data_IF_184829410011
#
_entry.id   IF_184829410011
#
_cell.length_a   1.000
_cell.length_b   1.000
_cell.length_c   1.000
_cell.angle_alpha   90.00
_cell.angle_beta   90.00
_cell.angle_gamma   90.00
#
_symmetry.space_group_name_H-M   'P 1'
#
loop_
_entity.id
_entity.type
_entity.pdbx_description
1 polymer ?
#
# COMPACT_ATOMS: atom_id res chain seq x y z
N UNK A 1 -26.58 -17.46 -16.21
CA UNK A 1 -25.71 -17.87 -15.21
C UNK A 1 -26.65 -18.89 -14.55
N UNK A 2 -25.83 -20.28 -14.27
CA UNK A 2 -26.36 -21.23 -13.05
C UNK A 2 -26.01 -21.34 -11.86
N UNK A 3 -26.33 -21.48 -10.65
CA UNK A 3 -25.36 -21.55 -9.80
C UNK A 3 -24.67 -23.20 -9.08
N UNK A 4 -24.79 -23.94 -9.88
CA UNK A 4 -23.80 -24.89 -10.34
C UNK A 4 -22.68 -24.18 -10.49
N UNK A 5 -22.56 -23.55 -11.65
CA UNK A 5 -21.30 -23.21 -12.52
C UNK A 5 -20.65 -22.50 -11.43
N UNK A 6 -21.48 -21.63 -10.19
CA UNK A 6 -20.72 -20.35 -9.43
C UNK A 6 -19.33 -20.97 -8.49
N UNK A 7 -18.23 -20.27 -8.83
CA UNK A 7 -16.79 -20.63 -8.19
C UNK A 7 -17.28 -19.64 -7.30
N UNK A 8 -16.87 -20.50 -5.82
CA UNK A 8 -16.75 -19.65 -4.35
C UNK A 8 -15.25 -18.77 -4.55
N UNK A 9 -15.77 -17.53 -3.89
CA UNK A 9 -14.73 -16.86 -4.13
C UNK A 9 -13.90 -16.40 -2.30
N UNK A 10 -12.60 -16.57 -2.42
CA UNK A 10 -12.08 -16.02 -0.98
C UNK A 10 -11.71 -15.00 -1.04
N UNK A 11 -12.69 -14.61 -0.09
CA UNK A 11 -11.96 -12.87 0.80
C UNK A 11 -11.11 -12.98 2.27
N UNK A 12 -10.32 -12.25 1.99
CA UNK A 12 -9.46 -12.14 3.25
C UNK A 12 -9.28 -10.78 4.18
N UNK A 13 -9.39 -11.28 5.19
CA UNK A 13 -10.26 -10.00 6.21
C UNK A 13 -9.02 -10.16 7.01
N UNK A 14 -8.26 -8.83 7.51
CA UNK A 14 -7.23 -8.73 8.31
C UNK A 14 -8.19 -8.31 9.80
N UNK A 15 -7.50 -8.56 10.59
CA UNK A 15 -8.36 -8.92 12.34
C UNK A 15 -7.78 -7.11 12.54
N UNK A 16 -7.02 -6.91 12.22
CA UNK A 16 -6.09 -5.40 12.70
C UNK A 16 -7.03 -3.94 12.46
N UNK A 17 -8.02 -3.50 13.23
CA UNK A 17 -8.35 -2.21 13.28
C UNK A 17 -7.94 -1.15 13.10
N UNK A 18 -6.36 -1.40 13.34
CA UNK A 18 -5.48 -0.32 13.15
C UNK A 18 -4.39 0.32 11.72
N UNK A 19 -4.78 -1.20 10.88
CA UNK A 19 -3.78 -0.83 9.87
C UNK A 19 -4.90 -1.55 8.31
N UNK A 20 -4.88 -1.11 7.31
CA UNK A 20 -6.15 -1.69 6.78
C UNK A 20 -5.49 -2.87 5.15
N UNK A 21 -4.38 -3.11 5.58
CA UNK A 21 -3.48 -4.12 5.46
C UNK A 21 -3.04 -5.49 6.10
N UNK A 22 -3.50 -5.45 7.30
CA UNK A 22 -2.60 -6.13 8.80
C UNK A 22 -0.78 -6.17 8.26
N UNK A 23 -0.31 -7.23 8.58
CA UNK A 23 1.21 -7.54 8.47
C UNK A 23 0.95 -8.51 6.95
N UNK A 24 0.76 -9.02 6.38
CA UNK A 24 0.16 -9.00 4.98
C UNK A 24 0.24 -8.70 3.75
N UNK A 25 0.93 -9.35 2.33
CA UNK A 25 0.92 -8.77 1.26
C UNK A 25 1.31 -10.08 0.32
N UNK A 26 0.64 -9.32 -1.08
CA UNK A 26 0.49 -10.74 -2.00
C UNK A 26 2.61 -10.48 -2.34
N UNK A 27 2.81 -11.58 -2.62
CA UNK A 27 4.16 -11.83 -3.49
C UNK A 27 3.75 -11.35 -5.44
N UNK A 28 4.87 -12.04 -6.27
CA UNK A 28 4.89 -12.30 -7.26
C UNK A 28 4.37 -12.88 -7.91
N UNK A 29 4.40 -14.57 -7.28
CA UNK A 29 3.57 -15.54 -7.59
C UNK A 29 1.93 -15.27 -7.13
N UNK A 30 1.60 -14.60 -6.46
CA UNK A 30 0.23 -14.46 -6.09
C UNK A 30 -0.30 -15.05 -4.85
N UNK A 31 0.91 -15.59 -4.32
CA UNK A 31 0.88 -15.97 -2.88
C UNK A 31 0.92 -15.02 -1.57
N UNK A 32 -0.16 -15.43 -0.86
CA UNK A 32 -0.22 -14.65 0.05
C UNK A 32 0.78 -14.41 1.14
N UNK A 33 1.52 -13.30 1.70
CA UNK A 33 3.19 -13.73 2.94
C UNK A 33 2.07 -12.64 3.86
N UNK A 34 2.26 -13.74 5.27
CA UNK A 34 2.02 -13.22 6.25
C UNK A 34 2.97 -13.05 7.55
N UNK A 35 3.59 -12.27 7.77
CA UNK A 35 4.20 -12.13 9.01
C UNK A 35 3.69 -12.83 10.01
N UNK A 36 4.67 -13.59 11.04
CA UNK A 36 3.97 -14.24 12.19
C UNK A 36 3.05 -13.38 13.18
N UNK A 37 2.45 -14.43 14.09
CA UNK A 37 1.42 -13.73 15.08
C UNK A 37 0.65 -12.97 14.78
N UNK A 38 0.32 -12.68 13.14
CA UNK A 38 -0.58 -12.07 12.73
C UNK A 38 -2.32 -12.59 12.57
N UNK A 39 -3.19 -11.96 12.74
CA UNK A 39 -4.43 -12.25 13.36
C UNK A 39 -5.47 -11.70 11.75
N UNK A 40 -5.92 -13.12 11.30
CA UNK A 40 -6.29 -13.03 10.40
C UNK A 40 -8.27 -13.83 10.17
N UNK A 41 -8.85 -13.30 8.90
CA UNK A 41 -10.00 -14.51 8.81
C UNK A 41 -10.21 -14.71 7.26
N UNK A 42 -9.86 -15.92 6.60
CA UNK A 42 -10.70 -16.36 5.52
C UNK A 42 -12.05 -16.38 5.27
N UNK A 43 -13.16 -15.73 4.63
CA UNK A 43 -14.36 -15.87 4.34
C UNK A 43 -14.56 -16.52 2.92
N UNK A 44 -15.60 -17.90 2.91
CA UNK A 44 -15.72 -18.59 1.57
C UNK A 44 -17.36 -17.32 1.35
N UNK A 45 -17.12 -17.02 0.30
CA UNK A 45 -17.82 -16.40 -0.17
C UNK A 45 -18.09 -17.10 -1.51
N UNK A 46 -19.70 -17.61 -1.32
CA UNK A 46 -21.19 -18.74 -2.10
C UNK A 46 -22.41 -17.82 -1.44
N UNK A 47 -23.43 -17.86 -2.96
CA UNK A 47 -24.71 -17.44 -2.35
C UNK A 47 -24.93 -18.76 -1.40
N UNK A 48 -25.58 -18.47 -0.38
CA UNK A 48 -26.57 -19.08 0.50
C UNK A 48 -27.64 -20.14 0.11
N UNK A 49 -27.27 -21.14 0.03
CA UNK A 49 -29.12 -21.59 -0.60
C UNK A 49 -29.07 -23.51 0.19
N UNK A 50 -30.07 -23.93 -0.44
CA UNK A 50 -30.82 -24.92 0.46
C UNK A 50 -30.39 -26.15 0.32
N UNK A 51 -29.30 -26.23 -0.71
CA UNK A 51 -28.26 -27.40 -0.43
C UNK A 51 -27.30 -27.59 -0.18
N UNK A 52 -26.46 -26.16 0.71
CA UNK A 52 -25.78 -26.80 1.63
C UNK A 52 -24.67 -25.61 1.51
N UNK A 53 -23.83 -25.71 3.04
CA UNK A 53 -22.97 -24.56 3.22
C UNK A 53 -21.52 -24.68 2.09
N UNK A 54 -20.71 -23.76 1.90
CA UNK A 54 -19.22 -24.11 1.50
C UNK A 54 -18.52 -24.78 2.39
N UNK A 55 -17.28 -25.65 2.32
CA UNK A 55 -16.19 -26.65 2.62
C UNK A 55 -15.15 -25.87 2.64
N UNK A 56 -14.61 -26.43 3.42
CA UNK A 56 -12.85 -25.66 3.58
C UNK A 56 -11.95 -27.10 3.66
N UNK A 57 -11.08 -26.87 3.38
CA UNK A 57 -9.77 -27.53 3.01
C UNK A 57 -8.94 -26.87 3.22
N UNK A 58 -7.60 -27.30 4.07
CA UNK A 58 -5.94 -26.91 3.85
C UNK A 58 -5.25 -28.26 3.33
N UNK A 59 -3.79 -28.03 3.13
CA UNK A 59 -3.10 -28.61 1.86
C UNK A 59 -1.86 -27.88 2.90
N UNK A 60 -1.37 -28.72 4.21
CA UNK A 60 -0.03 -28.51 4.61
C UNK A 60 1.33 -28.23 4.20
N UNK A 61 2.12 -27.48 3.87
CA UNK A 61 3.72 -27.75 3.27
C UNK A 61 4.65 -28.33 4.08
N UNK A 62 4.38 -28.73 5.20
CA UNK A 62 5.29 -29.08 6.33
C UNK A 62 4.93 -30.59 6.15
N UNK A 63 3.76 -31.22 6.25
CA UNK A 63 3.60 -32.55 5.70
C UNK A 63 3.10 -33.03 4.72
N UNK A 64 2.55 -31.83 4.07
CA UNK A 64 2.01 -32.55 2.70
C UNK A 64 0.38 -33.20 2.74
N UNK A 65 -0.19 -33.08 3.93
CA UNK A 65 -1.30 -33.53 4.24
C UNK A 65 -2.76 -32.86 4.10
N UNK A 66 -3.54 -33.26 3.79
CA UNK A 66 -4.97 -32.32 3.02
C UNK A 66 -5.60 -32.27 4.78
N UNK A 67 -6.09 -31.36 5.26
CA UNK A 67 -7.14 -31.81 5.81
C UNK A 67 -9.05 -30.76 6.22
N UNK A 68 -9.69 -31.63 6.68
CA UNK A 68 -10.85 -30.44 7.01
C UNK A 68 -10.45 -29.36 7.96
N UNK A 69 -10.99 -27.97 7.27
CA UNK A 69 -10.90 -26.85 8.81
C UNK A 69 -12.42 -26.60 9.20
N UNK A 70 -12.68 -26.54 9.81
CA UNK A 70 -13.73 -26.09 10.55
C UNK A 70 -13.84 -24.33 10.99
N UNK A 71 -15.01 -23.49 10.83
CA UNK A 71 -15.68 -22.56 11.69
C UNK A 71 -15.63 -22.73 12.93
N UNK A 72 -15.23 -21.99 13.42
CA UNK A 72 -14.95 -21.84 15.23
C UNK A 72 -16.27 -21.84 15.65
N UNK A 73 -17.23 -21.36 15.08
CA UNK A 73 -18.62 -21.41 15.80
C UNK A 73 -19.56 -22.08 14.44
N UNK A 74 -20.86 -22.57 14.72
CA UNK A 74 -21.96 -22.87 13.87
C UNK A 74 -22.79 -21.68 13.14
N UNK A 75 -22.48 -20.12 13.88
CA UNK A 75 -22.78 -18.96 12.93
C UNK A 75 -21.91 -18.61 11.84
N UNK A 76 -20.82 -18.73 11.96
CA UNK A 76 -19.84 -18.24 10.75
C UNK A 76 -19.25 -19.55 9.96
N UNK A 77 -20.00 -20.65 9.75
CA UNK A 77 -19.73 -21.93 9.09
C UNK A 77 -18.59 -21.64 7.27
N UNK A 78 -18.72 -20.24 6.64
CA UNK A 78 -17.84 -19.85 5.52
C UNK A 78 -16.70 -19.21 6.19
N UNK A 79 -16.24 -19.45 7.36
CA UNK A 79 -15.34 -18.25 7.61
C UNK A 79 -14.27 -19.19 8.90
N UNK A 80 -13.35 -18.57 8.27
CA UNK A 80 -11.75 -20.14 9.19
C UNK A 80 -11.11 -18.85 9.81
N UNK A 81 -11.25 -18.50 11.07
CA UNK A 81 -10.23 -17.55 11.90
C UNK A 81 -9.14 -18.32 12.11
N UNK A 82 -8.00 -16.94 12.22
CA UNK A 82 -6.75 -17.38 12.63
C UNK A 82 -6.08 -16.76 13.52
N UNK A 83 -5.81 -17.12 14.80
CA UNK A 83 -5.14 -16.07 15.56
C UNK A 83 -3.51 -16.50 15.80
N UNK A 84 -3.16 -15.33 16.09
CA UNK A 84 -1.63 -15.47 16.51
C UNK A 84 -0.87 -16.64 15.28
N UNK A 85 -1.07 -16.56 13.98
CA UNK A 85 -0.50 -17.20 13.15
C UNK A 85 0.85 -17.73 12.99
N UNK A 86 1.15 -19.04 12.93
CA UNK A 86 2.74 -19.77 12.92
C UNK A 86 2.86 -19.96 11.01
N UNK A 87 4.74 -20.34 11.24
CA UNK A 87 4.66 -21.21 10.02
C UNK A 87 4.37 -22.52 9.80
N UNK A 88 3.57 -23.33 11.04
CA UNK A 88 2.90 -24.32 10.36
C UNK A 88 1.80 -24.25 9.90
N UNK A 89 1.22 -22.96 9.75
CA UNK A 89 -0.24 -22.76 8.83
C UNK A 89 0.57 -22.43 7.42
N UNK A 90 1.72 -22.82 7.26
CA UNK A 90 1.84 -22.32 5.69
C UNK A 90 1.17 -23.82 4.77
N UNK A 91 0.35 -23.16 3.82
CA UNK A 91 0.17 -24.45 2.80
C UNK A 91 -1.13 -23.66 1.94
N UNK A 92 -1.67 -24.52 1.31
CA UNK A 92 -3.14 -24.51 0.35
C UNK A 92 -4.38 -24.20 1.36
N UNK A 93 -4.90 -23.22 0.61
CA UNK A 93 -6.40 -22.84 1.23
C UNK A 93 -7.75 -22.66 0.44
N UNK A 94 -8.22 -23.79 0.33
CA UNK A 94 -9.15 -24.13 -0.91
C UNK A 94 -10.32 -24.16 -0.08
N UNK A 95 -11.59 -23.60 -0.61
CA UNK A 95 -13.37 -23.54 -0.41
C UNK A 95 -13.93 -24.18 -1.41
N UNK A 96 -14.39 -24.95 -1.05
CA UNK A 96 -15.50 -25.70 -1.88
C UNK A 96 -17.10 -25.34 -2.10
N UNK A 97 -17.30 -25.24 -2.87
CA UNK A 97 -19.25 -25.23 -2.91
C UNK A 97 -19.85 -26.50 -2.58
N UNK A 98 -20.98 -26.49 -2.53
CA UNK A 98 -21.85 -27.42 -2.30
C UNK A 98 -21.71 -28.50 -3.99
N UNK A 99 -21.43 -27.84 -4.83
CA UNK A 99 -21.40 -28.34 -6.50
C UNK A 99 -20.26 -28.62 -6.52
N UNK A 100 -18.67 -28.86 -5.87
CA UNK A 100 -18.09 -29.15 -5.64
C UNK A 100 -16.74 -28.00 -7.00
N UNK A 101 -17.20 -27.05 -6.87
CA UNK A 101 -16.62 -25.93 -7.55
C UNK A 101 -15.67 -25.09 -6.34
N UNK A 102 -14.02 -25.21 -6.90
CA UNK A 102 -13.15 -24.90 -6.27
C UNK A 102 -12.41 -23.16 -5.91
N UNK A 103 -12.16 -22.56 -5.21
CA UNK A 103 -10.82 -21.50 -5.16
C UNK A 103 -9.83 -21.90 -4.16
N UNK A 104 -8.91 -21.43 -4.49
CA UNK A 104 -7.68 -21.42 -3.57
C UNK A 104 -6.63 -20.79 -3.73
N UNK A 105 -5.65 -20.23 -2.33
CA UNK A 105 -5.41 -19.19 -2.30
C UNK A 105 -3.71 -19.93 -1.28
N UNK A 106 -2.68 -19.60 -1.76
CA UNK A 106 -1.57 -19.94 -0.98
C UNK A 106 -1.10 -19.14 -0.10
N UNK A 107 -1.42 -19.60 1.27
CA UNK A 107 -0.37 -18.72 2.45
C UNK A 107 0.70 -19.26 2.63
N UNK A 108 1.47 -18.19 2.77
CA UNK A 108 3.18 -18.56 3.34
C UNK A 108 3.15 -17.31 4.65
N UNK A 109 3.36 -18.00 5.51
CA UNK A 109 3.63 -17.57 6.73
C UNK A 109 5.24 -17.28 6.99
N UNK A 110 6.12 -15.77 7.23
CA UNK A 110 7.53 -15.34 7.00
C UNK A 110 7.54 -14.51 7.98
N UNK A 111 8.74 -14.55 9.02
CA UNK A 111 9.34 -13.32 9.49
C UNK A 111 10.24 -12.47 8.19
N UNK A 112 9.57 -12.00 7.93
CA UNK A 112 9.97 -11.08 6.55
C UNK A 112 10.48 -9.39 7.31
N UNK A 113 11.88 -9.62 6.96
CA UNK A 113 12.76 -8.45 7.48
C UNK A 113 13.38 -7.77 6.29
N UNK A 114 13.41 -6.26 6.10
CA UNK A 114 13.93 -5.22 5.24
C UNK A 114 15.26 -4.61 6.23
N UNK A 115 15.95 -4.65 5.10
CA UNK A 115 17.73 -3.85 5.15
C UNK A 115 17.66 -2.41 5.99
N UNK A 116 18.91 -2.57 6.76
CA UNK A 116 18.94 -0.76 6.74
C UNK A 116 18.96 -0.07 6.03
N UNK A 117 18.61 1.35 5.47
CA UNK A 117 19.02 2.03 4.63
C UNK A 117 20.16 2.74 5.16
N UNK A 118 21.15 2.38 3.92
CA UNK A 118 22.41 2.69 3.81
C UNK A 118 22.94 4.39 3.77
N UNK A 119 22.58 5.21 4.14
CA UNK A 119 22.04 6.78 4.58
C UNK A 119 23.04 7.59 5.34
N UNK A 120 23.56 8.59 5.00
CA UNK A 120 24.28 9.80 5.72
C UNK A 120 23.26 10.06 7.12
N UNK A 121 24.56 10.75 7.46
CA UNK A 121 23.68 10.98 8.76
C UNK A 121 22.99 12.15 8.57
N UNK A 122 23.10 13.17 7.67
CA UNK A 122 21.78 13.90 7.71
C UNK A 122 20.06 13.03 6.96
N UNK A 123 20.21 12.08 6.14
CA UNK A 123 19.15 12.04 5.78
C UNK A 123 19.14 10.70 6.62
N UNK A 124 19.41 10.34 7.56
CA UNK A 124 19.11 9.57 8.92
C UNK A 124 18.43 9.81 9.68
N UNK A 125 18.40 11.58 10.15
CA UNK A 125 17.84 12.61 10.96
C UNK A 125 16.21 12.66 10.50
N UNK A 126 16.58 12.56 9.12
CA UNK A 126 14.88 12.64 8.35
C UNK A 126 14.55 11.47 7.92
N UNK A 127 14.64 10.42 8.51
CA UNK A 127 13.95 8.76 8.05
C UNK A 127 13.30 8.91 9.72
N UNK A 128 11.93 8.65 8.91
CA UNK A 128 10.83 8.11 10.08
C UNK A 128 10.60 6.34 9.27
N UNK A 129 10.62 5.62 11.06
CA UNK A 129 9.84 4.36 10.31
C UNK A 129 8.17 4.15 11.07
N UNK A 130 7.38 4.16 10.25
CA UNK A 130 6.18 4.29 10.59
C UNK A 130 5.24 2.70 10.27
N UNK A 131 5.00 2.73 12.17
CA UNK A 131 4.26 1.15 11.37
C UNK A 131 4.80 0.12 12.43
N UNK A 132 4.65 0.43 13.53
CA UNK A 132 4.76 -0.96 14.70
C UNK A 132 4.37 -0.50 15.95
N UNK A 133 3.35 -1.40 16.64
CA UNK A 133 2.75 -0.86 17.97
C UNK A 133 3.94 -1.29 18.74
N UNK A 134 5.30 -1.97 18.85
CA UNK A 134 6.18 -1.92 19.94
C UNK A 134 7.47 -1.53 18.98
N UNK A 135 7.66 -0.25 18.43
CA UNK A 135 8.25 0.87 18.29
C UNK A 135 9.95 0.45 17.68
N UNK A 136 9.38 -0.16 15.97
CA UNK A 136 10.90 0.19 15.47
C UNK A 136 11.68 -0.89 14.09
N UNK A 137 10.59 -2.26 14.39
CA UNK A 137 11.27 -3.15 13.31
C UNK A 137 10.75 -3.11 12.31
N UNK A 138 12.04 -3.47 11.09
CA UNK A 138 11.72 -3.13 9.69
C UNK A 138 11.07 -4.34 9.30
N UNK A 139 9.93 -4.94 9.23
CA UNK A 139 9.24 -6.07 9.49
C UNK A 139 7.86 -5.70 7.90
N UNK A 140 7.32 -6.45 7.30
CA UNK A 140 6.57 -6.76 6.21
C UNK A 140 5.15 -5.63 6.39
N UNK A 141 5.22 -4.86 5.37
CA UNK A 141 4.18 -3.35 5.28
C UNK A 141 4.96 -2.03 6.11
N UNK A 142 5.80 -2.60 6.77
CA UNK A 142 6.45 -1.16 7.48
C UNK A 142 6.92 -0.32 5.86
N UNK A 143 6.41 1.08 6.71
CA UNK A 143 6.65 2.21 5.99
C UNK A 143 7.88 2.98 6.32
N UNK A 144 8.79 3.24 5.77
CA UNK A 144 9.59 3.87 6.04
C UNK A 144 9.74 5.55 5.26
N UNK A 145 9.51 6.39 5.99
CA UNK A 145 9.26 8.10 5.23
C UNK A 145 10.71 8.73 5.34
N UNK A 146 10.84 8.99 4.37
CA UNK A 146 12.00 10.23 4.22
C UNK A 146 11.45 11.81 3.65
N UNK A 147 11.62 12.74 4.87
CA UNK A 147 11.84 14.12 4.76
C UNK A 147 12.60 14.30 4.29
N UNK A 148 11.86 15.65 2.57
CA UNK A 148 12.84 16.18 2.46
C UNK A 148 12.98 17.48 2.83
N UNK A 149 13.93 18.48 2.26
CA UNK A 149 13.92 19.99 2.86
C UNK A 149 13.10 20.88 2.12
N UNK A 150 11.86 21.13 3.12
CA UNK A 150 10.69 21.57 2.19
C UNK A 150 9.64 21.38 3.10
N UNK A 151 9.25 19.73 3.55
CA UNK A 151 8.34 18.89 3.81
C UNK A 151 7.40 18.60 3.24
N UNK A 152 7.92 17.69 2.07
CA UNK A 152 7.48 16.89 1.37
C UNK A 152 8.20 15.62 1.97
N UNK A 153 7.72 14.75 1.53
CA UNK A 153 8.45 13.16 1.65
C UNK A 153 7.68 12.11 0.72
N UNK A 154 9.09 10.80 0.84
CA UNK A 154 9.41 9.93 0.02
C UNK A 154 8.94 8.54 0.92
N UNK A 155 8.05 7.54 0.20
CA UNK A 155 7.70 6.70 0.96
C UNK A 155 8.46 5.16 0.40
N UNK A 156 8.97 4.54 1.36
CA UNK A 156 9.47 3.35 0.87
C UNK A 156 8.78 2.27 1.40
N UNK A 157 8.12 0.86 1.10
CA UNK A 157 7.44 -0.23 1.90
C UNK A 157 8.40 -1.19 2.29
N UNK A 158 8.06 -2.18 2.69
CA UNK A 158 8.73 -3.50 3.15
C UNK A 158 8.21 -4.45 2.10
N UNK A 159 8.36 -4.83 1.32
CA UNK A 159 8.19 -5.61 0.74
C UNK A 159 7.98 -7.58 1.08
N UNK A 160 6.93 -7.97 0.24
CA UNK A 160 7.28 -9.41 1.00
C UNK A 160 8.42 -10.68 0.50
N UNK A 161 9.22 -10.04 -0.53
CA UNK A 161 10.72 -10.39 -0.49
C UNK A 161 11.68 -9.79 0.03
N UNK A 162 11.55 -9.25 1.22
CA UNK A 162 12.44 -8.82 2.30
C UNK A 162 13.21 -8.29 1.86
N UNK A 163 12.68 -6.86 0.70
CA UNK A 163 13.35 -5.69 -0.16
C UNK A 163 12.20 -4.16 0.31
N UNK A 164 12.84 -3.30 0.29
CA UNK A 164 12.30 -1.77 0.14
C UNK A 164 11.79 -2.04 -1.56
N UNK A 165 10.38 -1.05 -0.90
CA UNK A 165 9.96 -0.79 -2.73
C UNK A 165 10.84 0.06 -3.68
N UNK A 166 11.57 0.57 -2.76
CA UNK A 166 12.62 1.89 -3.29
C UNK A 166 13.78 1.46 -2.49
N UNK A 167 14.94 2.28 -2.66
CA UNK A 167 16.06 2.55 -2.17
C UNK A 167 16.07 3.99 -1.53
N UNK A 168 16.70 4.17 -0.73
CA UNK A 168 16.77 5.22 -0.10
C UNK A 168 16.86 6.53 -1.16
N UNK A 169 16.18 7.56 -1.49
CA UNK A 169 15.53 9.17 -2.29
C UNK A 169 16.91 9.91 -1.93
N UNK A 170 17.68 10.01 -2.72
CA UNK A 170 18.53 11.14 -3.75
C UNK A 170 18.24 12.44 -2.97
N UNK A 171 18.81 13.61 -2.72
CA UNK A 171 18.04 14.88 -2.71
C UNK A 171 17.09 15.37 -4.17
N UNK A 172 17.98 14.98 -5.36
CA UNK A 172 17.38 14.98 -6.20
C UNK A 172 16.12 14.67 -6.78
N UNK A 173 15.42 13.33 -5.85
CA UNK A 173 14.44 12.49 -5.94
C UNK A 173 13.33 13.18 -5.04
N UNK A 174 13.90 14.35 -4.27
CA UNK A 174 12.75 14.48 -2.92
C UNK A 174 11.42 15.96 -4.34
N UNK A 175 10.30 15.26 -4.12
CA UNK A 175 9.35 16.26 -4.74
C UNK A 175 9.42 17.58 -4.49
N UNK A 176 10.03 18.23 -5.29
CA UNK A 176 9.37 20.15 -4.78
C UNK A 176 8.60 20.57 -3.24
N UNK A 177 8.94 20.86 -3.32
CA UNK A 177 8.15 21.88 -2.11
C UNK A 177 6.90 22.34 -2.65
N UNK A 178 5.41 21.93 -2.36
CA UNK A 178 4.29 21.99 -3.32
C UNK A 178 3.04 23.09 -1.62
N UNK A 179 3.36 24.19 -2.42
CA UNK A 179 2.34 24.72 -1.35
C UNK A 179 0.33 24.74 -2.15
N UNK A 180 -0.43 24.04 -1.62
CA UNK A 180 -2.00 24.73 -2.08
C UNK A 180 -2.70 25.89 -1.59
N UNK A 181 -2.73 26.14 -2.72
CA UNK A 181 -3.66 27.65 -3.51
C UNK A 181 -4.54 27.30 -3.89
N UNK A 182 -6.21 27.65 -3.36
CA UNK A 182 -7.32 27.89 -3.15
C UNK A 182 -7.55 25.95 -3.94
N UNK A 183 -6.69 24.96 -3.24
CA UNK A 183 -7.30 23.46 -3.79
C UNK A 183 -6.24 23.12 -4.72
N UNK A 184 -5.28 24.40 -5.47
CA UNK A 184 -4.36 23.67 -6.50
C UNK A 184 -2.76 23.53 -6.11
N UNK A 185 -2.12 22.68 -6.06
CA UNK A 185 -0.95 22.62 -5.86
C UNK A 185 0.27 23.34 -6.67
N UNK A 186 0.60 24.37 -6.32
CA UNK A 186 2.18 25.07 -6.69
C UNK A 186 3.36 25.00 -6.39
N UNK A 187 4.11 24.73 -6.33
CA UNK A 187 5.01 24.57 -6.71
C UNK A 187 6.02 26.06 -6.22
N UNK A 188 6.80 25.87 -4.49
CA UNK A 188 7.43 26.47 -4.29
C UNK A 188 9.06 27.16 -4.81
N UNK A 189 9.44 28.19 -4.90
CA UNK A 189 10.69 28.32 -5.68
C UNK A 189 11.76 27.71 -4.38
N UNK A 190 12.47 26.88 -5.04
CA UNK A 190 13.74 26.21 -5.00
C UNK A 190 15.14 26.24 -5.37
N UNK A 191 15.14 26.53 -6.65
CA UNK A 191 16.19 27.00 -7.43
C UNK A 191 16.05 28.28 -8.33
N UNK A 192 17.03 28.71 -8.77
CA UNK A 192 17.33 30.01 -9.86
C UNK A 192 16.86 29.59 -11.25
N UNK A 193 16.55 28.27 -11.30
CA UNK A 193 15.64 28.10 -12.49
C UNK A 193 13.65 27.76 -12.51
N UNK A 194 13.55 28.17 -10.77
CA UNK A 194 12.35 28.50 -10.78
C UNK A 194 11.50 29.61 -10.76
N UNK A 195 10.70 29.68 -11.45
CA UNK A 195 10.41 31.65 -11.91
C UNK A 195 9.61 31.53 -10.24
N UNK A 196 9.35 33.10 -10.00
CA UNK A 196 8.68 33.34 -9.14
C UNK A 196 7.44 33.40 -9.12
N UNK A 197 5.90 33.69 -8.14
CA UNK A 197 5.32 33.03 -8.01
C UNK A 197 3.79 34.62 -7.93
N UNK A 198 3.64 34.62 -8.22
CA UNK A 198 2.99 36.28 -7.38
C UNK A 198 1.13 36.00 -7.71
N UNK A 199 0.61 35.67 -6.59
CA UNK A 199 -0.91 35.44 -6.68
C UNK A 199 -1.65 36.41 -7.05
N UNK A 200 -2.75 36.62 -7.55
CA UNK A 200 -3.93 37.49 -7.66
C UNK A 200 -5.17 36.48 -7.40
N UNK A 201 -5.52 36.81 -5.48
CA UNK A 201 -7.01 36.61 -4.94
C UNK A 201 -8.10 36.65 -5.70
N UNK A 202 -8.52 37.75 -6.48
CA UNK A 202 -9.79 38.20 -6.94
C UNK A 202 -10.28 37.07 -8.30
N UNK A 203 -8.68 36.98 -8.90
CA UNK A 203 -9.14 36.34 -10.20
C UNK A 203 -8.02 34.75 -10.23
N UNK A 204 -8.60 34.03 -8.63
CA UNK A 204 -7.83 32.89 -8.31
C UNK A 204 -6.79 32.67 -9.65
N UNK A 205 -5.81 33.54 -9.89
CA UNK A 205 -4.87 33.10 -11.07
C UNK A 205 -3.11 33.30 -10.20
N UNK A 206 -2.29 32.61 -10.85
CA UNK A 206 -1.10 32.74 -10.73
C UNK A 206 -0.04 33.57 -12.11
N UNK A 207 1.03 34.21 -11.23
CA UNK A 207 1.41 34.46 -12.40
C UNK A 207 2.92 33.87 -12.31
N UNK A 208 3.48 33.86 -13.11
CA UNK A 208 5.48 33.35 -13.25
C UNK A 208 5.96 34.38 -13.79
N UNK A 209 6.87 34.55 -13.06
CA UNK A 209 8.30 35.42 -13.44
C UNK A 209 9.51 34.79 -13.26
N UNK A 210 10.41 35.49 -14.16
CA UNK A 210 11.83 35.22 -13.73
C UNK A 210 12.30 36.65 -13.14
N UNK A 211 13.66 36.58 -11.92
CA UNK A 211 14.35 37.22 -11.68
C UNK A 211 15.64 37.15 -12.99
N UNK A 212 16.49 38.51 -12.39
CA UNK A 212 17.49 38.40 -13.28
C UNK A 212 17.71 38.50 -15.19
N UNK A 213 18.45 38.57 -15.69
CA UNK A 213 18.44 38.36 -16.67
C UNK A 213 17.96 37.07 -17.78
N UNK A 214 17.40 36.60 -17.08
CA UNK A 214 16.54 35.35 -17.54
C UNK A 214 15.40 34.98 -18.16
N UNK A 215 14.74 34.17 -19.11
CA UNK A 215 13.80 34.36 -19.75
C UNK A 215 12.89 32.79 -19.35
N UNK A 216 11.50 33.35 -18.97
CA UNK A 216 10.43 32.57 -19.01
C UNK A 216 9.92 31.62 -20.15
N UNK A 217 10.37 30.51 -19.68
CA UNK A 217 10.20 29.32 -21.22
C UNK A 217 8.88 28.48 -20.79
N UNK A 218 7.59 28.61 -21.49
CA UNK A 218 6.43 28.41 -20.98
C UNK A 218 5.44 29.01 -20.88
N UNK A 219 3.93 28.97 -19.99
CA UNK A 219 3.10 29.53 -20.21
C UNK A 219 3.29 30.56 -18.71
N UNK A 220 2.64 32.06 -18.57
CA UNK A 220 2.82 32.82 -17.52
C UNK A 220 2.45 32.61 -16.90
N UNK A 221 1.01 32.46 -17.04
CA UNK A 221 0.02 32.49 -16.28
C UNK A 221 -1.00 31.23 -15.65
N UNK A 222 -1.40 30.76 -14.92
CA UNK A 222 -2.53 29.69 -14.31
C UNK A 222 -3.08 30.25 -13.68
N UNK A 223 -4.45 29.68 -13.38
CA UNK A 223 -5.51 29.68 -12.86
C UNK A 223 -6.36 28.67 -12.06
N UNK A 224 -6.84 28.31 -11.22
CA UNK A 224 -6.62 27.49 -10.31
C UNK A 224 -9.18 26.90 -10.53
N UNK A 225 -8.85 26.12 -11.13
CA UNK A 225 -10.12 25.26 -11.82
C UNK A 225 -10.57 24.05 -11.20
N UNK A 226 -11.58 23.47 -10.27
CA UNK A 226 -11.98 22.32 -9.85
C UNK A 226 -10.52 21.49 -9.69
N UNK A 227 -9.95 22.05 -8.18
CA UNK A 227 -8.39 22.11 -8.12
C UNK A 227 -7.35 21.54 -8.88
N UNK A 228 -7.78 22.06 -10.09
CA UNK A 228 -6.60 21.93 -11.10
C UNK A 228 -6.03 23.31 -11.40
N UNK A 229 -4.87 23.43 -11.98
CA UNK A 229 -4.11 23.82 -12.52
C UNK A 229 -4.57 24.23 -14.12
N UNK A 230 -5.12 25.46 -15.02
CA UNK A 230 -5.16 25.38 -16.58
C UNK A 230 -3.73 25.38 -17.31
N UNK A 231 -2.57 24.95 -16.60
CA UNK A 231 -1.06 25.53 -17.33
C UNK A 231 -0.65 24.07 -16.46
N UNK A 232 0.32 23.13 -17.29
CA UNK A 232 0.64 22.11 -16.95
C UNK A 232 1.45 21.43 -18.16
N UNK A 233 2.60 21.15 -17.99
CA UNK A 233 4.10 21.64 -16.96
C UNK A 233 3.50 23.02 -16.80
N UNK A 234 4.21 23.51 -15.47
CA UNK A 234 4.76 24.51 -15.36
C UNK A 234 6.20 25.51 -15.79
N UNK A 235 5.92 26.79 -16.07
CA UNK A 235 7.04 27.43 -17.10
C UNK A 235 8.50 27.45 -16.56
N UNK A 236 9.64 27.53 -16.80
CA UNK A 236 11.14 27.45 -15.90
C UNK A 236 11.61 28.42 -16.87
N UNK A 237 12.54 29.22 -15.56
CA UNK A 237 13.69 29.99 -16.08
C UNK A 237 14.66 29.95 -16.83
N UNK A 238 15.61 30.34 -17.82
CA UNK A 238 16.76 29.76 -18.90
C UNK A 238 17.33 31.09 -18.96
#
# INVERSE_FOLDING_TARGET
MKLADLVPTILIEPDNVDKPFGLMATNDQGHLIIYPNTNLKLHCLFPENQLGWPTWEAEQFSTGFTYPIHARTSQHRSTVEFDAITSRFSGIYTCKSPYNKKHSITMVVEDVKCPVFQVNSEQEKALTYNGHPDGGERILTTTAQFFCEGGSSIAATCLPNGNWSISAPTMEECPPKRAKIWGCDVFIKQSDDDPEVKYDNHKHEIRFSCTGNRRLVGGAVATCIHNTWTLSPFPKCK
#
